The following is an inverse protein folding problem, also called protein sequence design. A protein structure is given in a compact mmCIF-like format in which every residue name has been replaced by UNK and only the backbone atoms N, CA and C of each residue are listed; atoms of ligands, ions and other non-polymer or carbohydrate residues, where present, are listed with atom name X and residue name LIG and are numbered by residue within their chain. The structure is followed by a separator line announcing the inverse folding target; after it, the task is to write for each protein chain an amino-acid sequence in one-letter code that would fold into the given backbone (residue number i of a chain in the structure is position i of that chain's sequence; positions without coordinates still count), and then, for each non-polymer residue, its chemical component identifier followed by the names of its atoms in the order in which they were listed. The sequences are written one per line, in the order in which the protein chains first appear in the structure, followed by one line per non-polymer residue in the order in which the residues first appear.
data_IF_358942727507
#
_entry.id   IF_358942727507
#
_cell.length_a   1.000
_cell.length_b   1.000
_cell.length_c   1.000
_cell.angle_alpha   90.00
_cell.angle_beta   90.00
_cell.angle_gamma   90.00
#
_symmetry.space_group_name_H-M   'P 1'
#
loop_
_entity.id
_entity.type
_entity.pdbx_description
1 polymer ?
#
# COMPACT_ATOMS: atom_id res chain seq x y z
N UNK A 1 4.66 9.03 22.46
CA UNK A 1 3.42 8.78 23.36
C UNK A 1 4.11 7.33 23.55
N UNK A 2 5.21 6.59 23.13
CA UNK A 2 5.24 5.23 23.18
C UNK A 2 5.37 4.45 24.76
N UNK A 3 5.03 3.68 25.00
CA UNK A 3 4.75 2.70 26.26
C UNK A 3 4.33 4.01 27.32
N UNK A 4 3.27 5.02 27.14
CA UNK A 4 2.32 5.57 28.24
C UNK A 4 0.94 5.04 27.87
N UNK A 5 0.46 5.37 29.03
CA UNK A 5 -1.23 4.97 29.29
C UNK A 5 -2.31 5.46 27.66
N UNK A 6 -1.29 6.47 27.27
CA UNK A 6 -2.51 6.88 26.16
C UNK A 6 -1.70 6.46 24.75
N UNK A 7 -0.62 5.71 24.56
CA UNK A 7 -0.43 4.93 23.29
C UNK A 7 -1.39 4.62 23.00
N UNK A 8 -1.91 4.34 21.25
CA UNK A 8 -2.50 3.94 20.83
C UNK A 8 -2.35 4.06 19.53
N UNK A 9 -2.77 2.15 18.57
CA UNK A 9 -2.15 1.99 17.38
C UNK A 9 -3.08 1.33 16.78
N UNK A 10 -3.29 0.93 15.47
CA UNK A 10 -3.60 0.27 14.68
C UNK A 10 -3.43 0.28 13.57
N UNK A 11 -2.67 -0.79 13.28
CA UNK A 11 -1.32 -1.06 12.43
C UNK A 11 -1.93 -2.30 11.40
N UNK A 12 -1.51 -2.16 9.72
CA UNK A 12 -0.65 -3.04 8.79
C UNK A 12 0.92 -2.95 9.21
N UNK A 13 0.97 -4.28 9.20
CA UNK A 13 3.39 -4.66 9.19
C UNK A 13 3.59 -5.79 8.09
N UNK A 14 3.74 -5.36 6.99
CA UNK A 14 4.45 -5.90 5.96
C UNK A 14 5.85 -5.97 6.35
N UNK A 15 6.56 -7.34 6.86
CA UNK A 15 7.63 -7.58 7.71
C UNK A 15 8.72 -8.37 6.62
N UNK A 16 9.93 -8.09 6.07
CA UNK A 16 10.91 -8.26 5.12
C UNK A 16 11.16 -9.45 5.14
N UNK A 17 10.63 -10.74 6.14
CA UNK A 17 11.30 -11.91 6.25
C UNK A 17 9.73 -12.65 5.79
N UNK A 18 8.57 -12.20 5.93
CA UNK A 18 7.50 -13.17 5.17
C UNK A 18 7.52 -12.69 3.92
N UNK A 19 7.61 -13.44 2.91
CA UNK A 19 7.20 -13.51 1.17
C UNK A 19 5.45 -14.19 0.90
N UNK A 20 4.89 -14.18 2.06
CA UNK A 20 3.43 -14.47 2.02
C UNK A 20 2.47 -14.16 3.34
N UNK A 21 3.09 -13.15 3.99
CA UNK A 21 2.33 -12.68 5.17
C UNK A 21 2.10 -11.69 5.22
N UNK A 22 0.96 -11.06 5.85
CA UNK A 22 1.00 -9.38 6.64
C UNK A 22 0.78 -9.79 8.02
N UNK A 23 1.33 -8.97 8.86
CA UNK A 23 0.62 -8.57 10.72
C UNK A 23 0.13 -7.79 10.51
N UNK A 24 -1.39 -7.93 11.21
CA UNK A 24 -2.17 -6.92 12.30
C UNK A 24 -1.81 -6.41 13.68
N UNK A 25 -1.98 -5.48 14.17
CA UNK A 25 -1.56 -4.90 15.41
C UNK A 25 -2.31 -4.07 15.99
N UNK A 26 -3.28 -4.13 16.69
CA UNK A 26 -3.74 -3.30 17.42
C UNK A 26 -3.08 -2.74 19.21
N UNK A 27 -2.58 -1.66 19.28
CA UNK A 27 -1.72 -1.20 20.30
C UNK A 27 -2.90 -0.42 21.61
N UNK A 28 -2.68 -1.05 22.46
CA UNK A 28 -3.54 -0.47 23.14
C UNK A 28 -2.69 -0.08 24.95
N UNK A 29 -3.24 0.83 25.90
CA UNK A 29 -2.38 1.85 26.73
C UNK A 29 -0.94 0.98 27.23
N UNK A 30 -0.42 1.19 27.70
CA UNK A 30 0.83 1.13 28.16
C UNK A 30 1.52 0.09 27.11
N UNK A 31 1.37 0.08 25.90
CA UNK A 31 2.58 -0.86 24.56
C UNK A 31 1.62 -2.00 24.68
N UNK A 32 0.90 -2.26 24.91
CA UNK A 32 0.10 -3.69 24.93
C UNK A 32 -0.40 -4.54 23.60
N UNK A 33 0.57 -5.12 23.07
CA UNK A 33 0.22 -5.61 21.89
C UNK A 33 -0.95 -6.34 21.59
N UNK A 34 -1.64 -6.82 20.45
CA UNK A 34 -2.68 -7.36 19.90
C UNK A 34 -2.40 -7.83 18.81
N UNK A 35 -1.29 -9.10 18.49
CA UNK A 35 -0.65 -8.75 17.21
C UNK A 35 -1.56 -10.28 16.42
N UNK A 36 -1.80 -10.34 15.15
CA UNK A 36 -2.28 -11.53 14.36
C UNK A 36 -1.31 -11.24 13.12
N UNK A 37 -1.22 -12.43 12.97
CA UNK A 37 -0.54 -12.94 11.76
C UNK A 37 -1.60 -13.56 10.33
N UNK A 38 -1.31 -12.93 9.24
CA UNK A 38 -2.22 -13.73 8.55
C UNK A 38 -1.80 -14.30 7.27
N UNK A 39 -1.82 -15.50 6.84
CA UNK A 39 -0.82 -16.12 5.57
C UNK A 39 -1.80 -15.59 3.78
N UNK A 40 -1.36 -15.49 3.50
CA UNK A 40 -1.82 -14.28 2.19
C UNK A 40 -1.80 -15.74 1.05
N UNK A 41 -2.82 -15.68 -0.58
CA UNK A 41 -2.45 -16.72 -0.93
C UNK A 41 -1.29 -16.00 -2.26
N UNK A 42 -0.68 -14.89 -1.63
CA UNK A 42 0.16 -13.82 -2.73
C UNK A 42 1.37 -13.45 -2.19
N UNK A 43 2.23 -12.85 -2.70
CA UNK A 43 3.44 -12.09 -2.05
C UNK A 43 2.85 -10.24 -1.65
N UNK A 44 2.34 -10.31 -0.69
CA UNK A 44 2.13 -8.30 -0.19
C UNK A 44 3.22 -7.67 -0.68
N UNK A 45 4.71 -7.71 -1.30
CA UNK A 45 5.45 -7.14 -1.34
C UNK A 45 5.63 -7.17 -2.93
N UNK A 46 4.37 -7.42 -3.87
CA UNK A 46 4.69 -7.73 -5.02
C UNK A 46 3.08 -6.74 -5.48
N UNK A 47 3.03 -6.00 -6.39
CA UNK A 47 2.23 -5.15 -6.84
C UNK A 47 1.37 -4.51 -5.64
N UNK A 48 0.08 -3.52 -5.85
CA UNK A 48 -0.56 -3.20 -5.05
C UNK A 48 -1.90 -4.15 -4.74
N UNK A 49 -1.81 -3.47 -3.07
CA UNK A 49 -2.93 -4.38 -2.06
C UNK A 49 -4.04 -3.35 -1.93
N UNK A 50 -5.08 -3.07 -1.60
CA UNK A 50 -6.09 -2.35 -0.46
C UNK A 50 -5.69 -2.97 0.53
N UNK A 51 -5.56 -2.48 1.70
CA UNK A 51 -5.72 -2.88 2.49
C UNK A 51 -6.53 -1.40 3.26
N UNK A 52 -7.33 -2.26 4.01
CA UNK A 52 -8.33 -0.67 5.38
C UNK A 52 -8.88 -1.95 6.23
N UNK A 53 -9.00 -0.67 7.35
CA UNK A 53 -9.60 -1.20 8.95
C UNK A 53 -10.96 -0.51 8.68
N UNK A 54 -11.41 -1.19 9.43
CA UNK A 54 -13.18 -0.44 9.88
C UNK A 54 -12.85 -0.18 11.38
N UNK A 55 -12.66 0.98 12.04
CA UNK A 55 -12.60 1.24 13.43
C UNK A 55 -14.17 1.59 14.11
N UNK A 56 -14.92 1.11 14.97
CA UNK A 56 -15.86 1.24 15.56
C UNK A 56 -15.93 1.47 17.13
N UNK A 57 -16.61 1.96 17.92
CA UNK A 57 -16.65 1.58 19.49
C UNK A 57 -16.49 0.42 19.61
N UNK A 58 -17.18 -0.54 18.56
CA UNK A 58 -17.28 -1.97 19.38
C UNK A 58 -16.43 -2.92 18.38
N UNK A 59 -16.15 -2.70 17.62
CA UNK A 59 -15.05 -3.34 16.64
C UNK A 59 -13.92 -2.87 15.84
N UNK A 60 -12.91 -3.74 15.71
CA UNK A 60 -11.58 -3.10 14.34
C UNK A 60 -12.04 -4.69 13.47
N UNK A 61 -12.15 -4.18 12.08
CA UNK A 61 -11.98 -5.17 11.20
C UNK A 61 -11.21 -4.96 10.46
N UNK A 62 -10.01 -5.45 9.94
CA UNK A 62 -9.20 -5.54 8.78
C UNK A 62 -9.63 -6.32 7.63
N UNK A 63 -9.01 -5.66 6.87
CA UNK A 63 -9.29 -6.35 5.19
C UNK A 63 -8.14 -6.26 4.35
N UNK A 64 -8.04 -6.76 3.21
CA UNK A 64 -7.01 -7.13 2.57
C UNK A 64 -7.74 -7.20 1.01
N UNK A 65 -7.60 -6.62 -0.11
CA UNK A 65 -8.43 -6.40 -1.28
C UNK A 65 -9.71 -7.15 -1.14
N UNK A 66 -10.52 -6.31 0.27
CA UNK A 66 -11.85 -6.44 0.61
C UNK A 66 -12.25 -7.21 1.21
N UNK A 67 -11.40 -8.57 1.33
CA UNK A 67 -11.14 -9.82 1.71
C UNK A 67 -10.84 -9.22 3.69
N UNK A 68 -11.91 -9.98 4.18
CA UNK A 68 -12.02 -10.01 5.82
C UNK A 68 -10.68 -10.81 6.38
N UNK A 69 -9.98 -10.36 6.63
CA UNK A 69 -8.99 -11.28 7.90
C UNK A 69 -8.40 -11.09 9.31
N UNK A 70 -9.51 -10.29 9.44
CA UNK A 70 -9.64 -10.40 10.98
C UNK A 70 -10.66 -8.94 11.55
N UNK A 71 -11.35 -9.71 12.45
CA UNK A 71 -12.28 -8.76 13.46
C UNK A 71 -12.44 -9.28 14.83
N UNK A 72 -11.88 -7.66 15.23
CA UNK A 72 -11.38 -7.78 16.51
C UNK A 72 -12.60 -7.24 17.15
N UNK A 73 -13.67 -7.89 18.55
CA UNK A 73 -14.48 -7.44 19.02
C UNK A 73 -14.45 -7.42 20.26
N UNK A 74 -13.06 -7.23 20.41
CA UNK A 74 -12.43 -8.08 22.34
C UNK A 74 -12.66 -6.20 23.42
N UNK A 75 -12.73 -6.52 24.49
CA UNK A 75 -12.83 -5.32 25.03
C UNK A 75 -12.08 -4.25 25.12
N UNK A 76 -10.78 -4.56 25.18
CA UNK A 76 -10.04 -3.49 24.98
C UNK A 76 -10.22 -2.63 23.45
N UNK A 77 -11.02 -2.99 22.44
CA UNK A 77 -11.39 -2.31 21.02
C UNK A 77 -12.02 -0.72 21.95
N UNK A 78 -12.95 -0.86 22.65
CA UNK A 78 -12.86 0.17 23.58
C UNK A 78 -12.28 0.84 23.98
N UNK A 79 -11.32 0.86 24.49
CA UNK A 79 -10.17 1.62 25.16
C UNK A 79 -9.70 2.73 24.10
N UNK A 80 -9.85 2.33 22.48
CA UNK A 80 -8.94 3.18 21.36
C UNK A 80 -10.17 4.41 21.24
N UNK A 81 -10.22 5.47 22.14
CA UNK A 81 -11.34 6.65 22.51
C UNK A 81 -10.53 7.67 21.85
N UNK A 82 -9.45 8.13 21.61
CA UNK A 82 -8.76 9.24 21.17
C UNK A 82 -8.16 9.35 20.02
N UNK A 83 -8.83 10.21 19.32
CA UNK A 83 -8.16 10.65 17.53
C UNK A 83 -6.36 10.03 17.42
N UNK A 84 -6.43 9.88 16.13
CA UNK A 84 -5.53 9.56 15.26
C UNK A 84 -4.74 10.06 14.94
N UNK A 85 -3.52 9.51 14.49
CA UNK A 85 -2.96 10.54 13.04
C UNK A 85 -2.80 9.23 11.73
N UNK A 86 -3.20 8.93 10.80
CA UNK A 86 -2.57 8.17 9.68
C UNK A 86 -0.98 8.09 9.39
N UNK A 87 -0.46 7.17 9.76
CA UNK A 87 0.99 7.58 9.23
C UNK A 87 1.42 6.09 8.31
N UNK A 88 2.31 6.68 7.04
CA UNK A 88 2.94 5.52 6.21
C UNK A 88 3.95 5.56 6.45
N UNK A 89 4.75 5.01 6.38
CA UNK A 89 6.54 4.50 6.94
C UNK A 89 7.02 3.56 6.25
N UNK A 90 8.08 3.45 5.97
CA UNK A 90 9.08 2.47 5.47
C UNK A 90 10.72 2.29 6.52
N UNK A 91 10.72 1.54 7.43
CA UNK A 91 11.71 1.61 8.19
C UNK A 91 12.63 0.57 8.55
N UNK A 92 13.82 0.33 9.28
CA UNK A 92 14.55 -0.97 9.75
C UNK A 92 14.48 -0.51 11.04
N UNK A 93 14.01 -2.06 11.58
CA UNK A 93 13.82 -1.67 13.51
C UNK A 93 15.27 -3.14 13.71
N UNK A 94 15.62 -3.15 14.72
CA UNK A 94 16.73 -2.87 15.55
C UNK A 94 16.33 -4.54 15.70
N UNK A 95 15.25 -5.48 15.52
CA UNK A 95 14.66 -6.65 16.31
C UNK A 95 14.25 -7.42 15.05
N UNK A 96 15.66 -8.13 14.72
CA UNK A 96 16.03 -9.35 13.82
C UNK A 96 15.03 -10.53 14.03
N UNK A 97 14.52 -10.98 15.15
CA UNK A 97 13.53 -11.84 15.15
C UNK A 97 12.08 -10.99 14.69
N UNK A 98 11.91 -10.09 14.77
CA UNK A 98 10.43 -9.75 14.03
C UNK A 98 10.81 -9.72 12.49
N UNK A 99 11.21 -9.16 12.02
CA UNK A 99 11.31 -8.70 11.04
C UNK A 99 12.50 -9.05 9.45
N UNK A 100 13.44 -10.55 10.06
CA UNK A 100 14.63 -10.99 9.63
C UNK A 100 15.57 -9.85 9.64
N UNK A 101 16.92 -10.58 9.18
CA UNK A 101 18.45 -9.81 8.96
C UNK A 101 18.03 -8.92 8.00
N UNK A 102 18.66 -7.83 8.12
CA UNK A 102 19.13 -6.75 7.91
C UNK A 102 20.14 -7.09 6.13
N UNK A 103 19.76 -7.47 5.16
CA UNK A 103 20.59 -6.95 3.87
C UNK A 103 20.52 -5.85 3.36
N UNK A 104 21.40 -5.41 3.43
CA UNK A 104 22.30 -3.71 3.31
C UNK A 104 22.22 -3.57 1.47
N UNK A 105 22.40 -4.52 0.77
CA UNK A 105 22.56 -5.11 -0.59
C UNK A 105 21.60 -5.09 -1.41
N UNK A 106 19.85 -4.98 -0.69
CA UNK A 106 18.96 -4.78 -1.61
C UNK A 106 18.62 -3.44 -1.79
N UNK A 107 19.17 -2.21 -0.91
CA UNK A 107 19.03 -0.95 -0.68
C UNK A 107 19.34 -0.02 -2.54
N UNK A 108 18.39 0.58 -3.07
CA UNK A 108 17.64 1.12 -2.23
C UNK A 108 16.03 0.64 -2.47
N UNK A 109 15.38 0.43 -1.23
CA UNK A 109 13.93 -0.17 -1.25
C UNK A 109 13.17 0.86 -1.19
N UNK A 110 11.73 0.55 -1.84
CA UNK A 110 10.70 1.60 -1.98
C UNK A 110 9.25 0.99 -1.52
N UNK A 111 8.24 1.53 -0.75
CA UNK A 111 7.06 1.48 -0.42
C UNK A 111 5.93 2.63 -1.41
N UNK A 112 5.15 2.07 -2.23
CA UNK A 112 4.06 3.40 -3.03
C UNK A 112 2.86 2.64 -2.32
N UNK A 113 2.58 4.29 -2.19
CA UNK A 113 0.95 4.54 -2.28
C UNK A 113 0.54 4.71 -3.25
N UNK A 114 -0.68 4.57 -3.71
CA UNK A 114 -1.63 5.14 -4.72
C UNK A 114 -2.53 6.23 -4.38
N UNK A 115 -2.93 5.67 -3.29
CA UNK A 115 -4.14 6.70 -2.86
C UNK A 115 -4.28 6.18 -1.21
N UNK A 116 -5.28 7.45 -0.45
CA UNK A 116 -5.20 7.05 0.90
C UNK A 116 -6.67 7.55 0.80
N UNK A 117 -8.18 6.92 1.07
CA UNK A 117 -9.45 7.25 1.25
C UNK A 117 -9.60 7.07 3.09
N UNK A 118 -10.59 8.07 3.55
CA UNK A 118 -11.03 8.72 4.74
C UNK A 118 -12.15 8.47 4.80
N UNK A 119 -13.08 7.45 5.69
CA UNK A 119 -14.18 7.83 5.78
C UNK A 119 -14.40 7.95 7.27
N UNK A 120 -15.53 8.65 7.38
CA UNK A 120 -16.15 9.18 8.45
C UNK A 120 -17.44 7.94 9.60
N UNK A 121 -17.16 7.40 10.53
CA UNK A 121 -18.27 6.43 11.21
C UNK A 121 -19.51 7.29 11.60
N UNK A 122 -20.53 7.05 10.64
CA UNK A 122 -21.72 7.79 10.23
C UNK A 122 -22.94 6.95 10.47
N UNK A 123 -23.00 5.93 11.96
CA UNK A 123 -23.68 5.04 12.12
C UNK A 123 -25.17 4.99 11.47
N UNK A 124 -25.65 4.26 10.99
CA UNK A 124 -27.33 4.36 10.47
C UNK A 124 -27.31 5.47 9.19
N UNK A 125 -26.47 6.29 9.02
CA UNK A 125 -26.72 7.60 7.67
C UNK A 125 -25.48 7.16 6.93
N UNK A 126 -24.57 6.37 6.51
CA UNK A 126 -23.18 6.01 5.98
C UNK A 126 -23.90 5.33 4.53
N UNK A 127 -23.40 5.48 3.76
CA UNK A 127 -23.22 4.57 2.90
C UNK A 127 -21.86 3.31 2.13
N UNK A 128 -21.63 3.47 2.93
CA UNK A 128 -19.63 2.10 2.70
C UNK A 128 -19.83 1.25 3.82
N UNK A 129 -18.83 0.48 4.13
CA UNK A 129 -18.60 -0.39 4.87
C UNK A 129 -19.48 -1.50 5.56
N UNK A 130 -18.98 -1.98 6.58
CA UNK A 130 -20.19 -2.80 7.15
C UNK A 130 -21.33 -1.93 7.59
N UNK A 131 -22.33 -2.42 7.23
CA UNK A 131 -23.95 -2.50 7.71
C UNK A 131 -24.02 -0.68 7.06
N UNK A 132 -23.25 -0.36 6.38
CA UNK A 132 -23.05 1.40 5.59
C UNK A 132 -23.79 2.04 6.78
N UNK A 133 -22.12 1.96 7.91
CA UNK A 133 -22.02 2.76 8.63
C UNK A 133 -20.74 3.82 8.37
N UNK A 134 -20.47 3.40 7.44
CA UNK A 134 -19.39 5.19 6.90
C UNK A 134 -19.89 5.82 5.85
N UNK A 135 -19.08 7.00 5.76
CA UNK A 135 -19.44 8.23 4.35
C UNK A 135 -17.78 8.56 4.61
N UNK A 136 -17.55 8.42 2.80
CA UNK A 136 -16.29 9.22 2.57
C UNK A 136 -16.62 10.70 3.18
N UNK A 137 -14.88 10.95 3.89
CA UNK A 137 -14.66 12.57 3.85
C UNK A 137 -14.03 12.93 2.89
N UNK A 138 -12.58 11.94 2.91
CA UNK A 138 -11.43 12.80 1.36
C UNK A 138 -10.73 11.58 0.89
N UNK A 139 -10.42 11.56 0.10
CA UNK A 139 -9.82 10.96 -1.09
C UNK A 139 -8.03 12.08 -1.26
N UNK A 140 -6.81 11.40 -1.06
CA UNK A 140 -5.70 11.85 -1.47
C UNK A 140 -5.14 10.99 -2.60
N UNK A 141 -4.78 11.21 -3.52
CA UNK A 141 -4.52 10.50 -4.94
C UNK A 141 -2.75 11.19 -5.24
N UNK A 142 -2.41 11.18 -4.10
CA UNK A 142 -0.84 11.61 -4.03
C UNK A 142 -0.42 12.71 -5.55
N UNK A 143 -1.48 13.28 -5.98
CA UNK A 143 -0.98 14.05 -7.24
C UNK A 143 -0.06 15.39 -6.62
N UNK A 144 -0.04 16.22 -5.89
CA UNK A 144 0.58 16.88 -4.92
C UNK A 144 0.65 16.22 -3.40
N UNK A 145 1.49 17.58 -3.13
CA UNK A 145 1.82 17.23 -1.64
C UNK A 145 0.48 18.18 -0.85
N UNK A 146 -0.02 17.61 -0.09
CA UNK A 146 -1.10 18.96 0.56
C UNK A 146 -0.49 18.98 2.23
N UNK A 147 0.18 19.78 2.14
CA UNK A 147 0.53 20.18 3.64
C UNK A 147 -0.49 20.80 4.64
N UNK A 148 -1.47 20.63 4.38
CA UNK A 148 -2.89 20.71 5.52
C UNK A 148 -3.26 19.31 5.74
N UNK A 149 -2.39 18.24 5.45
CA UNK A 149 -3.29 17.24 5.90
C UNK A 149 -1.80 16.15 6.66
N UNK A 150 -0.35 16.74 5.39
CA UNK A 150 0.42 15.62 5.51
C UNK A 150 1.50 16.34 6.43
N UNK A 151 2.40 15.81 7.03
CA UNK A 151 4.09 15.63 7.25
C UNK A 151 5.09 14.86 7.10
N UNK A 152 5.79 15.49 6.70
CA UNK A 152 7.34 14.45 6.29
C UNK A 152 8.13 14.48 8.04
N UNK A 153 7.97 13.39 8.32
CA UNK A 153 9.02 12.83 9.23
C UNK A 153 10.27 13.34 9.23
N UNK A 154 11.03 13.77 9.89
CA UNK A 154 12.54 14.11 10.35
C UNK A 154 13.31 13.60 11.36
N UNK A 155 12.63 13.00 12.02
CA UNK A 155 12.89 12.20 13.12
C UNK A 155 13.59 10.67 13.31
N UNK A 156 14.27 10.17 14.30
CA UNK A 156 14.50 8.75 14.21
C UNK A 156 14.28 8.78 15.83
N UNK A 157 14.29 6.77 16.60
CA UNK A 157 14.52 6.81 17.77
C UNK A 157 15.46 5.35 17.98
N UNK A 158 15.66 5.02 18.90
CA UNK A 158 16.53 4.35 19.72
C UNK A 158 16.18 2.40 18.89
N UNK A 159 15.05 2.44 18.54
CA UNK A 159 14.99 0.87 18.08
C UNK A 159 14.66 1.02 16.91
N UNK A 160 14.82 2.22 15.75
CA UNK A 160 14.98 2.39 14.09
C UNK A 160 16.51 2.61 14.09
N UNK A 161 17.19 1.74 12.95
CA UNK A 161 18.44 2.01 12.39
C UNK A 161 18.53 2.99 10.99
N UNK A 162 17.02 3.34 10.55
CA UNK A 162 17.17 4.52 9.78
C UNK A 162 16.65 5.83 10.19
N UNK A 163 16.76 7.08 9.31
CA UNK A 163 16.65 8.10 9.83
C UNK A 163 15.70 8.91 8.80
N UNK A 164 14.71 8.88 9.51
CA UNK A 164 13.48 9.81 8.53
C UNK A 164 13.89 11.16 8.05
N UNK A 165 13.90 11.39 6.64
CA UNK A 165 14.50 12.46 6.04
C UNK A 165 12.76 12.93 4.96
N UNK A 166 13.16 14.32 4.81
CA UNK A 166 11.96 14.40 3.65
C UNK A 166 12.40 14.13 2.21
N UNK A 167 13.17 14.13 1.30
CA UNK A 167 13.46 13.69 0.34
C UNK A 167 13.57 11.78 0.59
N UNK A 168 13.26 11.12 1.58
CA UNK A 168 12.68 9.90 1.03
C UNK A 168 11.25 10.07 0.86
N UNK A 169 10.46 11.21 1.03
CA UNK A 169 8.92 10.78 0.89
C UNK A 169 8.82 11.76 0.11
N UNK A 170 8.68 10.97 -1.76
CA UNK A 170 8.65 11.45 -2.90
C UNK A 170 7.16 11.27 -3.32
N UNK A 171 6.56 12.46 -4.46
CA UNK A 171 5.21 12.31 -4.73
C UNK A 171 5.69 12.44 -6.07
N UNK A 172 5.89 11.33 -6.82
CA UNK A 172 6.14 11.17 -8.42
C UNK A 172 4.81 10.03 -9.16
N UNK A 173 4.45 10.72 -10.64
CA UNK A 173 3.83 10.03 -11.56
C UNK A 173 2.28 9.62 -10.43
N UNK A 174 1.81 10.26 -9.75
CA UNK A 174 0.52 9.90 -8.70
C UNK A 174 0.63 9.20 -7.88
N UNK A 175 1.84 8.86 -7.07
CA UNK A 175 2.21 7.98 -6.06
C UNK A 175 2.95 8.77 -4.93
N UNK A 176 2.46 8.41 -3.92
CA UNK A 176 3.39 8.82 -2.36
C UNK A 176 4.36 7.17 -2.69
N UNK A 177 5.79 7.75 -2.92
CA UNK A 177 6.74 6.89 -2.54
C UNK A 177 7.76 7.28 -1.41
N UNK A 178 7.72 6.12 -0.60
CA UNK A 178 8.58 6.03 0.85
C UNK A 178 9.78 5.19 0.33
N UNK A 179 11.05 6.10 0.48
CA UNK A 179 12.08 5.33 0.21
C UNK A 179 13.12 4.91 1.23
N UNK A 180 13.54 4.08 1.27
CA UNK A 180 14.58 3.57 2.49
C UNK A 180 16.10 3.40 1.78
N UNK A 181 17.32 4.23 1.35
CA UNK A 181 17.99 4.40 1.30
C UNK A 181 19.44 4.12 2.19
N UNK A 182 20.53 4.45 1.42
CA UNK A 182 21.93 4.04 2.41
C UNK A 182 21.68 5.25 2.55
N UNK A 183 23.32 5.88 3.40
CA UNK A 183 23.67 7.15 3.70
C UNK A 183 24.18 8.18 2.53
N UNK A 184 23.96 7.68 1.57
CA UNK A 184 24.68 8.09 0.53
C UNK A 184 24.13 8.79 -0.50
N UNK A 185 22.61 8.04 -0.71
CA UNK A 185 21.42 8.60 -1.43
C UNK A 185 20.36 8.91 -1.31
N UNK A 186 19.36 9.84 -1.84
CA UNK A 186 18.21 10.09 -1.09
C UNK A 186 16.69 10.17 -2.09
N UNK A 187 15.73 10.00 -1.98
CA UNK A 187 14.73 9.95 -2.63
C UNK A 187 14.69 8.59 -3.55
N UNK A 188 13.23 9.28 -4.52
CA UNK A 188 13.35 8.17 -6.03
C UNK A 188 13.85 8.45 -7.10
N UNK A 189 14.69 7.50 -7.64
CA UNK A 189 15.28 7.84 -8.83
C UNK A 189 15.23 7.29 -10.24
N UNK A 190 14.02 6.28 -9.86
CA UNK A 190 13.66 5.30 -10.72
C UNK A 190 12.32 4.96 -11.49
N UNK A 191 11.91 4.36 -12.17
CA UNK A 191 10.66 4.17 -12.94
C UNK A 191 8.90 3.54 -11.99
N UNK A 192 8.34 4.20 -11.78
CA UNK A 192 7.48 3.30 -10.64
C UNK A 192 7.29 1.97 -11.23
N UNK A 193 7.20 2.29 -12.51
CA UNK A 193 7.22 0.76 -13.66
C UNK A 193 7.81 -0.46 -13.32
N UNK A 194 9.08 -0.13 -12.96
CA UNK A 194 10.25 -0.88 -12.51
C UNK A 194 10.08 -1.92 -11.31
N UNK A 195 8.90 -1.63 -10.44
CA UNK A 195 8.96 -1.94 -9.17
C UNK A 195 8.63 -2.94 -9.28
N UNK A 196 7.67 -3.63 -10.24
CA UNK A 196 7.40 -5.03 -10.84
C UNK A 196 8.97 -6.01 -11.41
N UNK A 197 9.54 -5.24 -11.69
CA UNK A 197 10.70 -6.07 -12.71
C UNK A 197 11.71 -6.06 -11.24
N UNK A 198 11.71 -5.87 -10.40
CA UNK A 198 13.13 -6.25 -8.96
C UNK A 198 13.19 -8.17 -9.18
N UNK A 199 11.99 -8.81 -9.34
CA UNK A 199 12.12 -10.26 -8.79
C UNK A 199 12.19 -10.77 -10.26
N UNK A 200 12.68 -10.85 -11.38
CA UNK A 200 13.35 -11.16 -12.01
C UNK A 200 14.37 -10.43 -13.11
N UNK A 201 15.60 -10.71 -13.05
CA UNK A 201 16.79 -9.96 -13.97
C UNK A 201 16.38 -10.16 -15.55
N UNK A 202 15.41 -10.51 -16.23
CA UNK A 202 15.11 -10.60 -17.41
C UNK A 202 13.97 -9.35 -17.57
N UNK A 203 14.32 -7.90 -17.42
CA UNK A 203 13.90 -6.96 -18.03
C UNK A 203 13.33 -6.56 -19.28
N UNK A 204 13.25 -7.48 -20.13
CA UNK A 204 13.02 -7.65 -21.49
C UNK A 204 11.38 -8.44 -21.64
N UNK A 205 11.09 -9.05 -20.80
CA UNK A 205 9.61 -10.00 -20.89
C UNK A 205 8.38 -9.32 -20.30
N UNK A 206 8.15 -8.30 -19.63
CA UNK A 206 7.10 -7.76 -18.69
C UNK A 206 6.36 -7.14 -19.21
N UNK A 207 5.26 -7.32 -19.23
CA UNK A 207 4.24 -6.47 -19.52
C UNK A 207 3.84 -5.38 -18.70
N UNK A 208 3.69 -4.12 -18.97
CA UNK A 208 3.23 -3.43 -17.36
C UNK A 208 1.62 -3.24 -17.88
N UNK A 209 1.12 -3.00 -16.99
CA UNK A 209 -0.48 -2.10 -16.97
C UNK A 209 -0.91 -1.05 -16.06
N UNK A 210 -1.18 0.27 -16.17
CA UNK A 210 -0.96 1.09 -15.33
C UNK A 210 -2.39 1.96 -15.65
N UNK A 211 -3.19 2.96 -14.99
CA UNK A 211 -2.98 2.18 -12.85
C UNK A 211 -3.57 0.79 -12.62
N UNK A 212 -3.05 -0.13 -11.93
CA UNK A 212 -3.25 -1.16 -11.46
C UNK A 212 -4.26 -0.88 -9.78
N UNK A 213 -5.07 -1.21 -9.56
CA UNK A 213 -6.35 -0.90 -10.14
C UNK A 213 -7.00 -0.21 -11.31
N UNK A 214 -7.62 -0.44 -11.98
CA UNK A 214 -8.39 0.70 -12.89
C UNK A 214 -10.18 0.89 -12.96
N UNK A 215 -10.30 2.43 -13.50
CA UNK A 215 -11.28 2.44 -13.13
C UNK A 215 -12.07 2.38 -14.90
N UNK A 216 -11.99 3.40 -15.33
CA UNK A 216 -12.46 3.89 -16.69
C UNK A 216 -11.70 3.52 -17.96
N UNK A 217 -10.04 3.56 -17.45
CA UNK A 217 -9.53 3.59 -18.32
C UNK A 217 -7.83 3.06 -17.52
N UNK A 218 -6.99 2.65 -18.57
CA UNK A 218 -5.69 1.37 -18.52
C UNK A 218 -4.42 2.11 -19.37
N UNK A 219 -3.17 2.03 -19.51
CA UNK A 219 -2.34 2.00 -19.99
C UNK A 219 -1.30 0.98 -19.95
N UNK A 220 -1.18 0.01 -21.23
CA UNK A 220 -0.49 -0.79 -21.35
C UNK A 220 1.07 -0.38 -21.83
N UNK A 221 2.11 -0.75 -21.47
CA UNK A 221 3.62 -0.46 -21.63
C UNK A 221 3.87 -1.68 -22.62
N UNK A 222 4.40 -1.33 -23.72
CA UNK A 222 4.92 -2.86 -24.59
C UNK A 222 6.82 -2.87 -24.69
N UNK A 223 6.67 -3.56 -24.10
CA UNK A 223 8.31 -3.63 -24.04
C UNK A 223 9.10 -3.72 -25.55
N UNK A 224 10.11 -3.35 -26.24
CA UNK A 224 11.08 -2.79 -27.07
C UNK A 224 11.16 -4.47 -28.15
N UNK A 225 11.04 -5.71 -27.32
CA UNK A 225 11.23 -6.89 -27.93
C UNK A 225 10.09 -7.78 -28.42
N UNK A 226 8.65 -6.76 -27.94
CA UNK A 226 7.81 -7.36 -28.97
C UNK A 226 7.55 -6.56 -30.11
N UNK A 227 8.38 -7.18 -30.81
CA UNK A 227 8.23 -6.44 -32.74
C UNK A 227 7.23 -7.13 -33.19
N UNK A 228 5.73 -7.67 -33.12
CA UNK A 228 4.83 -8.02 -33.44
C UNK A 228 3.96 -7.58 -33.68
N UNK A 229 2.69 -7.07 -34.99
CA UNK A 229 1.43 -6.25 -34.70
C UNK A 229 0.80 -6.63 -33.43
N UNK A 230 0.00 -6.22 -32.33
CA UNK A 230 -0.72 -6.48 -31.28
C UNK A 230 -2.18 -5.93 -32.38
N UNK A 231 -3.11 -7.30 -32.41
CA UNK A 231 -4.26 -7.15 -33.12
C UNK A 231 -5.41 -7.45 -32.08
N UNK A 232 -5.32 -7.16 -30.88
CA UNK A 232 -6.04 -7.10 -29.91
C UNK A 232 -5.84 -7.01 -28.57
N UNK A 233 -6.46 -6.47 -27.49
CA UNK A 233 -6.77 -6.45 -25.94
C UNK A 233 -7.99 -7.00 -25.49
N UNK A 234 -7.72 -8.15 -24.87
CA UNK A 234 -8.62 -8.96 -24.11
C UNK A 234 -8.32 -8.93 -22.60
N UNK A 235 -9.26 -8.63 -21.58
CA UNK A 235 -9.41 -8.80 -20.40
C UNK A 235 -10.46 -9.74 -20.00
N UNK A 236 -9.32 -10.81 -19.43
CA UNK A 236 -10.52 -12.08 -18.78
C UNK A 236 -10.35 -11.69 -17.19
N UNK A 237 -11.29 -12.33 -16.59
CA UNK A 237 -11.54 -12.32 -15.03
C UNK A 237 -10.86 -13.47 -14.87
N UNK A 238 -10.77 -13.67 -13.19
CA UNK A 238 -9.64 -14.80 -12.10
C UNK A 238 -10.23 -16.05 -13.05
N UNK A 239 -11.56 -16.68 -13.58
CA UNK A 239 -12.27 -17.35 -14.23
C UNK A 239 -11.56 -18.02 -15.72
N UNK A 240 -10.97 -16.96 -16.13
CA UNK A 240 -10.50 -16.98 -17.49
C UNK A 240 -11.67 -16.07 -18.50
N UNK A 241 -13.12 -15.87 -18.01
CA UNK A 241 -14.12 -15.34 -19.11
C UNK A 241 -13.84 -13.93 -19.32
N UNK A 242 -13.71 -13.57 -20.93
CA UNK A 242 -13.84 -12.57 -21.11
C UNK A 242 -14.73 -11.34 -20.66
N UNK A 243 -14.40 -10.31 -19.99
CA UNK A 243 -14.90 -9.08 -19.52
C UNK A 243 -14.28 -8.05 -20.42
N UNK A 244 -13.97 -7.96 -21.25
CA UNK A 244 -14.03 -6.96 -21.85
C UNK A 244 -13.19 -7.28 -23.18
N UNK A 245 -12.88 -6.83 -24.45
CA UNK A 245 -12.49 -6.77 -25.52
C UNK A 245 -12.15 -5.93 -26.41
N UNK A 246 -11.09 -5.56 -26.75
CA UNK A 246 -10.83 -4.34 -28.19
C UNK A 246 -9.99 -4.78 -29.09
N UNK A 247 -9.96 -4.42 -30.23
CA UNK A 247 -8.80 -4.67 -31.40
C UNK A 247 -9.40 -2.90 -32.05
N UNK A 248 -9.73 -1.46 -31.18
CA UNK A 248 -9.13 -0.25 -31.48
C UNK A 248 -8.98 0.01 -30.48
N UNK A 249 -7.09 0.51 -30.36
CA UNK A 249 -6.69 0.88 -29.93
C UNK A 249 -5.33 1.91 -30.00
N UNK A 250 -4.74 3.20 -29.95
CA UNK A 250 -3.53 3.87 -30.31
C UNK A 250 -2.69 3.21 -29.50
N UNK A 251 -1.80 2.85 -30.30
CA UNK A 251 -0.27 2.62 -29.74
C UNK A 251 0.73 4.23 -29.91
N UNK A 252 1.44 4.84 -29.20
CA UNK A 252 2.30 5.81 -29.32
C UNK A 252 3.60 5.47 -28.39
N UNK A 253 4.41 4.94 -29.32
CA UNK A 253 5.76 5.01 -28.79
C UNK A 253 5.92 3.71 -27.66
N UNK A 254 5.23 2.55 -28.34
CA UNK A 254 5.60 1.25 -27.02
C UNK A 254 4.39 1.42 -25.74
N UNK A 255 3.33 2.27 -25.84
CA UNK A 255 2.21 2.87 -25.05
C UNK A 255 0.78 2.50 -25.73
N UNK A 256 0.27 1.60 -25.32
CA UNK A 256 -1.44 1.44 -25.79
C UNK A 256 -2.30 1.99 -24.24
N UNK A 257 -3.10 3.19 -24.66
CA UNK A 257 -4.22 3.27 -23.47
C UNK A 257 -5.21 3.19 -23.76
N UNK A 258 -6.01 2.47 -23.22
CA UNK A 258 -7.62 1.49 -23.24
C UNK A 258 -8.56 2.14 -22.47
N UNK A 259 -9.91 2.98 -23.06
CA UNK A 259 -10.63 3.59 -22.23
C UNK A 259 -11.41 2.35 -22.24
N UNK A 260 -12.11 2.30 -21.34
CA UNK A 260 -13.46 1.31 -21.25
C UNK A 260 -14.17 2.15 -20.69
N UNK A 261 -15.53 1.83 -21.80
CA UNK A 261 -16.92 2.72 -22.22
C UNK A 261 -18.04 2.24 -21.19
#
# INVERSE_FOLDING_TARGET
LNGTANWREIDFETLGQHTNKIQTNIITAYETHHVELHTLMYNPHVGFHTYAFEWTPEHIKFFIDDQLVRNDENTYVQTLESGQKIMMNIWQPIWEDWVGPFDESILPVYAFYDWVKYYTYTPGTGDYGSDNDFTLDWVDDFDYFDSNRWEKATHTWSANNAQFVQENAVLQYGYLILCLTDNTTSGYSGDPLSVLDNQNNDKSKTLVVYPNPFNSSFTIQIPDYINKEIKGINLVDITGKSVFSTSRFHNKNGMITVALN
#
